data_IF_826457711942
#
_entry.id   IF_826457711942
#
_cell.length_a   1.000
_cell.length_b   1.000
_cell.length_c   1.000
_cell.angle_alpha   90.00
_cell.angle_beta   90.00
_cell.angle_gamma   90.00
#
_symmetry.space_group_name_H-M   'P 1'
#
loop_
_entity.id
_entity.type
_entity.pdbx_description
1 polymer ?
#
# COMPACT_ATOMS: atom_id res chain seq x y z
N UNK A 1 -12.11 -10.17 1.99
CA UNK A 1 -11.69 -8.20 1.88
C UNK A 1 -12.15 -7.58 2.67
N UNK A 2 -13.92 -7.13 3.06
CA UNK A 2 -14.41 -6.54 4.46
C UNK A 2 -13.77 -7.29 5.83
N UNK A 3 -14.16 -8.39 5.79
CA UNK A 3 -13.63 -9.21 7.14
C UNK A 3 -12.11 -9.31 8.08
N UNK A 4 -11.22 -8.95 7.30
CA UNK A 4 -9.79 -8.76 7.48
C UNK A 4 -9.78 -7.21 7.84
N UNK A 5 -10.13 -6.52 6.43
CA UNK A 5 -9.90 -5.12 6.91
C UNK A 5 -11.21 -4.60 8.35
N UNK A 6 -11.68 -5.10 8.58
CA UNK A 6 -13.01 -4.92 9.82
C UNK A 6 -12.17 -5.72 10.93
N UNK A 7 -11.62 -6.68 10.90
CA UNK A 7 -10.58 -7.32 12.05
C UNK A 7 -9.27 -6.12 12.48
N UNK A 8 -8.72 -6.06 11.65
CA UNK A 8 -7.87 -4.81 11.26
C UNK A 8 -7.76 -3.62 12.21
N UNK A 9 -9.29 -2.93 11.54
CA UNK A 9 -9.57 -2.36 11.96
C UNK A 9 -10.01 -1.33 13.08
N UNK A 10 -10.69 -2.61 13.75
CA UNK A 10 -11.46 -3.15 15.22
C UNK A 10 -9.87 -3.12 15.98
N UNK A 11 -9.23 -3.65 15.89
CA UNK A 11 -7.65 -4.09 16.49
C UNK A 11 -7.60 -2.25 16.57
N UNK A 12 -7.12 -1.67 15.31
CA UNK A 12 -6.46 -0.10 15.70
C UNK A 12 -7.66 0.47 16.38
N UNK A 13 -8.80 0.77 15.91
CA UNK A 13 -9.30 1.68 16.95
C UNK A 13 -9.74 1.07 18.32
N UNK A 14 -9.82 -0.05 18.54
CA UNK A 14 -9.97 -0.14 20.36
C UNK A 14 -8.06 0.24 20.84
N UNK A 15 -7.35 -0.26 20.35
CA UNK A 15 -6.03 -0.01 21.08
C UNK A 15 -5.65 1.39 20.40
N UNK A 16 -5.65 2.11 20.02
CA UNK A 16 -5.54 3.19 19.70
C UNK A 16 -6.20 4.54 19.51
N UNK A 17 -7.66 4.02 19.21
CA UNK A 17 -8.47 5.15 19.08
C UNK A 17 -8.35 6.14 17.76
N UNK A 18 -8.29 5.01 16.75
CA UNK A 18 -7.66 5.99 15.26
C UNK A 18 -8.83 5.40 14.68
N UNK A 19 -8.91 6.26 13.48
CA UNK A 19 -9.52 5.07 12.04
C UNK A 19 -8.50 5.50 10.79
N UNK A 20 -8.03 4.75 10.14
CA UNK A 20 -7.48 5.43 9.05
C UNK A 20 -7.95 5.82 8.38
N UNK A 21 -7.62 6.74 7.31
CA UNK A 21 -7.86 8.04 6.19
C UNK A 21 -7.61 7.67 4.67
N UNK A 22 -6.29 6.80 4.74
CA UNK A 22 -5.31 6.72 3.45
C UNK A 22 -5.04 5.03 3.38
N UNK A 23 -5.37 4.68 2.26
CA UNK A 23 -5.76 3.14 1.80
C UNK A 23 -4.33 3.21 0.99
N UNK A 24 -3.54 1.99 1.58
CA UNK A 24 -1.91 1.71 1.41
C UNK A 24 -1.67 -0.02 0.22
N UNK A 25 -2.02 0.70 -1.12
CA UNK A 25 -2.25 -1.30 -1.79
C UNK A 25 -0.83 -0.91 -2.80
N UNK A 26 0.62 -0.91 -1.95
CA UNK A 26 1.61 -0.98 -3.12
C UNK A 26 2.38 -1.58 -3.79
N UNK A 27 1.56 -2.82 -3.51
CA UNK A 27 2.34 -4.16 -3.81
C UNK A 27 1.02 -5.56 -4.56
N UNK A 28 -0.38 -4.97 -4.24
CA UNK A 28 -1.04 -5.55 -5.64
C UNK A 28 -1.26 -5.62 -6.66
N UNK A 29 -1.29 -6.96 -7.71
CA UNK A 29 -0.81 -6.89 -8.76
C UNK A 29 -1.52 -6.20 -9.89
N UNK A 30 -2.47 -5.10 -9.86
CA UNK A 30 -3.13 -4.80 -10.63
C UNK A 30 -4.37 -4.47 -9.55
N UNK A 31 -5.22 -3.54 -9.79
CA UNK A 31 -6.44 -2.65 -9.15
C UNK A 31 -7.97 -2.92 -9.11
N UNK A 32 -8.37 -3.66 -8.78
CA UNK A 32 -9.85 -3.86 -8.61
C UNK A 32 -10.42 -2.43 -8.36
N UNK A 33 -11.56 -2.38 -9.49
CA UNK A 33 -13.01 -1.07 -9.17
C UNK A 33 -13.65 -1.17 -7.76
N UNK A 34 -13.79 -2.19 -7.74
CA UNK A 34 -14.43 -2.93 -6.09
C UNK A 34 -13.45 -2.34 -5.06
N UNK A 35 -12.07 -2.22 -5.06
CA UNK A 35 -10.98 -1.71 -4.45
C UNK A 35 -11.50 -0.10 -4.49
N UNK A 36 -11.36 0.56 -5.19
CA UNK A 36 -11.86 2.30 -4.88
C UNK A 36 -12.72 2.42 -4.12
N UNK A 37 -14.20 1.91 -5.13
CA UNK A 37 -15.49 2.42 -4.32
C UNK A 37 -15.81 1.77 -3.29
N UNK A 38 -15.39 0.57 -3.00
CA UNK A 38 -15.88 -0.07 -1.53
C UNK A 38 -14.78 -0.61 -0.38
N UNK A 39 -13.73 -1.25 -0.70
CA UNK A 39 -12.70 -0.75 0.15
C UNK A 39 -11.52 0.46 0.52
N UNK A 40 -12.29 1.26 -0.10
CA UNK A 40 -11.82 2.97 0.13
C UNK A 40 -12.79 3.92 0.22
N UNK A 41 -13.38 4.26 -0.59
CA UNK A 41 -14.31 5.31 -0.42
C UNK A 41 -16.03 5.19 0.65
N UNK A 42 -15.97 3.90 0.43
CA UNK A 42 -17.33 3.51 1.68
C UNK A 42 -16.71 3.00 3.23
N UNK A 43 -15.27 2.51 3.26
CA UNK A 43 -14.74 2.70 4.50
C UNK A 43 -14.80 3.95 5.08
N UNK A 44 -14.71 4.98 4.32
CA UNK A 44 -14.49 6.68 4.86
C UNK A 44 -12.65 6.59 4.40
N UNK A 45 -11.86 6.68 3.76
CA UNK A 45 -11.17 6.99 3.24
C UNK A 45 -10.76 8.10 2.24
N UNK A 46 -10.10 8.96 2.24
CA UNK A 46 -9.82 10.24 1.22
C UNK A 46 -8.86 9.73 0.30
N UNK A 47 -8.22 8.74 0.46
CA UNK A 47 -7.25 8.41 -0.65
C UNK A 47 -6.53 7.18 -0.84
N UNK A 48 -6.57 6.01 -2.05
CA UNK A 48 -5.77 5.19 -1.98
C UNK A 48 -4.25 5.26 -2.66
N UNK A 49 -3.28 4.69 -2.18
CA UNK A 49 -1.80 4.74 -3.21
C UNK A 49 -1.33 3.79 -3.37
N UNK A 50 -0.82 3.20 -4.73
CA UNK A 50 -0.54 1.89 -5.26
C UNK A 50 0.69 2.49 -5.91
N UNK A 51 1.98 1.21 -6.66
CA UNK A 51 2.85 1.14 -7.19
C UNK A 51 2.47 0.79 -8.25
N UNK A 52 1.57 -0.52 -8.70
CA UNK A 52 1.32 -1.25 -9.75
C UNK A 52 0.20 -1.34 -11.16
N UNK A 53 0.79 0.03 -11.64
CA UNK A 53 -0.15 -0.52 -12.92
C UNK A 53 1.08 -0.15 -14.06
N UNK A 54 -0.07 -1.01 -15.32
CA UNK A 54 0.31 -1.57 -16.48
C UNK A 54 1.42 -0.08 -16.90
N UNK A 55 3.04 -1.02 -18.00
CA UNK A 55 3.13 0.02 -18.39
C UNK A 55 3.57 1.10 -19.21
N UNK A 56 2.53 0.39 -20.05
CA UNK A 56 1.80 1.47 -21.31
C UNK A 56 1.38 2.67 -20.90
N UNK A 57 -0.03 2.48 -19.41
CA UNK A 57 -0.25 3.09 -19.09
C UNK A 57 0.36 4.38 -17.79
N UNK A 58 1.28 3.81 -17.30
CA UNK A 58 1.87 4.61 -16.43
C UNK A 58 2.86 5.70 -17.34
N UNK A 59 3.21 4.99 -18.79
CA UNK A 59 4.15 5.96 -19.56
C UNK A 59 3.29 7.07 -19.98
N UNK A 60 1.98 6.61 -20.65
CA UNK A 60 0.99 8.07 -20.78
C UNK A 60 0.85 8.82 -19.91
N UNK A 61 0.26 8.07 -18.51
CA UNK A 61 -0.41 9.48 -17.24
C UNK A 61 1.31 9.99 -16.73
N UNK A 62 2.38 9.59 -16.93
CA UNK A 62 3.56 10.47 -16.81
C UNK A 62 3.31 11.73 -17.76
N UNK A 63 3.06 11.53 -19.00
CA UNK A 63 3.25 12.82 -20.10
C UNK A 63 1.56 13.72 -19.33
N UNK A 64 0.93 12.66 -19.60
CA UNK A 64 -0.72 13.10 -19.05
C UNK A 64 -0.94 13.96 -18.11
N UNK A 65 0.26 14.22 -16.66
CA UNK A 65 0.05 14.22 -15.30
C UNK A 65 -1.41 13.71 -15.12
N UNK A 66 -1.11 12.61 -15.30
CA UNK A 66 -2.61 11.60 -14.55
C UNK A 66 -2.38 10.43 -14.09
N UNK A 67 -0.99 10.22 -13.03
CA UNK A 67 -1.25 9.62 -12.42
C UNK A 67 -1.98 9.74 -11.03
N UNK A 68 -2.28 10.84 -10.48
CA UNK A 68 -3.20 10.99 -9.58
C UNK A 68 -4.62 11.42 -10.45
N UNK A 69 -5.86 11.25 -9.88
CA UNK A 69 -6.53 11.22 -10.45
C UNK A 69 -7.74 10.87 -9.55
N UNK A 70 -9.49 11.24 -9.54
CA UNK A 70 -9.96 10.91 -9.06
C UNK A 70 -11.18 9.80 -9.73
N UNK A 71 -10.73 8.32 -8.77
CA UNK A 71 -11.46 7.16 -9.42
C UNK A 71 -12.65 7.09 -9.06
N UNK A 72 -13.61 6.89 -9.88
CA UNK A 72 -15.27 6.30 -9.98
C UNK A 72 -15.28 4.68 -9.86
N UNK A 73 -14.99 3.95 -9.24
CA UNK A 73 -14.97 2.62 -9.17
C UNK A 73 -16.92 1.79 -9.55
N UNK A 74 -17.19 2.56 -9.34
CA UNK A 74 -18.59 2.02 -9.09
C UNK A 74 -19.70 2.72 -10.29
N UNK A 75 -20.10 1.97 -11.01
CA UNK A 75 -21.07 2.53 -12.42
C UNK A 75 -22.67 2.99 -11.58
N UNK A 76 -22.84 2.52 -10.61
CA UNK A 76 -24.05 2.71 -9.95
C UNK A 76 -23.54 3.57 -8.81
N UNK A 77 -22.92 4.20 -8.00
CA UNK A 77 -23.04 5.14 -6.86
C UNK A 77 -21.78 6.36 -7.92
N UNK A 78 -21.08 6.43 -8.96
CA UNK A 78 -20.66 7.42 -9.55
C UNK A 78 -19.56 8.11 -8.97
N UNK A 79 -19.92 9.23 -8.46
CA UNK A 79 -19.47 10.38 -7.56
C UNK A 79 -19.58 10.54 -6.20
N UNK A 80 -20.68 9.53 -5.64
CA UNK A 80 -20.92 9.38 -3.90
C UNK A 80 -19.89 8.50 -3.63
N UNK A 81 -19.47 8.24 -3.92
CA UNK A 81 -18.05 6.82 -3.64
C UNK A 81 -17.16 6.70 -4.89
N UNK A 82 -16.60 7.94 -4.91
CA UNK A 82 -15.23 8.28 -5.19
C UNK A 82 -14.20 8.18 -4.32
N UNK A 83 -12.52 8.26 -5.09
CA UNK A 83 -11.83 8.69 -4.44
C UNK A 83 -10.57 9.08 -4.87
N UNK A 84 -9.85 9.84 -4.26
CA UNK A 84 -8.23 10.79 -4.37
C UNK A 84 -7.31 9.29 -4.67
N UNK A 85 -7.37 8.43 -6.02
CA UNK A 85 -6.23 7.48 -6.06
C UNK A 85 -4.89 8.37 -6.80
N UNK A 86 -3.68 8.05 -6.11
CA UNK A 86 -2.25 8.10 -6.60
C UNK A 86 -1.64 7.22 -6.57
N UNK A 87 -1.06 6.65 -8.00
CA UNK A 87 -0.34 5.37 -8.65
C UNK A 87 0.98 6.36 -8.45
N UNK A 88 1.95 5.68 -8.20
CA UNK A 88 3.46 6.22 -8.08
C UNK A 88 4.08 6.12 -9.37
N UNK A 89 4.74 7.21 -9.66
CA UNK A 89 5.96 7.20 -10.75
C UNK A 89 6.59 6.04 -11.01
N UNK A 90 7.08 5.99 -10.44
CA UNK A 90 8.33 4.78 -9.93
C UNK A 90 7.72 3.67 -9.09
N UNK A 91 8.12 2.46 -9.09
CA UNK A 91 8.10 1.36 -7.74
C UNK A 91 7.93 1.97 -6.70
N UNK A 92 7.48 1.44 -5.52
CA UNK A 92 7.71 2.23 -3.74
C UNK A 92 8.98 2.30 -3.26
N UNK A 93 9.73 2.20 -3.71
CA UNK A 93 10.94 2.49 -3.45
C UNK A 93 11.52 3.79 -3.20
N UNK A 94 12.28 3.87 -2.70
CA UNK A 94 12.61 5.69 -2.70
C UNK A 94 13.82 6.16 -3.87
N UNK A 95 13.51 7.14 -4.60
CA UNK A 95 14.77 8.08 -5.35
C UNK A 95 15.90 6.61 -5.36
N UNK A 96 16.80 6.75 -6.61
CA UNK A 96 18.03 6.26 -6.62
C UNK A 96 18.65 7.06 -5.79
N UNK A 97 19.39 6.01 -5.17
CA UNK A 97 20.43 6.71 -3.72
C UNK A 97 20.31 7.35 -2.94
N UNK A 98 18.53 7.08 -2.54
CA UNK A 98 18.02 7.29 -0.92
C UNK A 98 17.74 6.09 -0.67
N UNK A 99 18.04 4.71 -0.51
CA UNK A 99 17.76 3.63 -0.01
C UNK A 99 18.45 3.57 1.37
N UNK A 100 18.20 3.70 2.54
CA UNK A 100 18.94 3.75 3.97
C UNK A 100 18.97 2.64 4.74
N UNK A 101 19.07 1.69 4.34
CA UNK A 101 19.01 0.27 5.32
C UNK A 101 20.45 0.20 5.48
N UNK A 102 20.73 -0.17 6.73
CA UNK A 102 21.41 -0.64 7.71
C UNK A 102 22.61 -1.22 7.13
N UNK A 103 22.22 -2.08 6.16
CA UNK A 103 23.44 -3.08 5.52
C UNK A 103 23.98 -2.36 4.23
N UNK A 104 23.30 -1.52 3.83
CA UNK A 104 23.41 -0.71 2.80
C UNK A 104 24.58 -0.01 2.35
N UNK A 105 25.23 -0.12 1.02
CA UNK A 105 26.51 0.64 0.88
C UNK A 105 25.64 2.00 0.18
N UNK A 106 25.18 2.93 0.87
CA UNK A 106 24.77 4.29 0.49
C UNK A 106 25.36 5.02 0.55
N UNK A 107 25.53 6.25 0.16
CA UNK A 107 25.99 7.31 0.68
C UNK A 107 25.70 8.63 1.60
N UNK A 108 26.31 8.30 2.82
CA UNK A 108 25.83 9.05 3.96
C UNK A 108 25.88 11.01 3.52
N UNK A 109 24.72 11.27 3.83
CA UNK A 109 25.32 13.11 4.36
C UNK A 109 26.24 12.81 5.53
N UNK A 110 27.47 12.85 5.11
CA UNK A 110 28.69 13.57 5.55
C UNK A 110 28.28 15.08 5.76
N UNK A 111 28.16 15.80 7.11
CA UNK A 111 28.08 17.24 7.22
C UNK A 111 29.32 17.41 8.49
N UNK A 112 29.55 16.86 8.64
CA UNK A 112 31.11 16.84 9.82
C UNK A 112 32.62 17.66 9.50
N UNK A 113 32.38 19.16 9.54
CA UNK A 113 33.62 19.51 8.61
C UNK A 113 34.95 18.98 9.33
N UNK A 114 34.99 18.63 10.32
CA UNK A 114 36.22 17.82 11.02
C UNK A 114 36.84 16.48 10.33
N UNK A 115 35.79 15.61 9.52
CA UNK A 115 36.13 14.32 9.24
C UNK A 115 36.03 14.78 7.43
N UNK A 116 37.11 13.89 6.56
CA UNK A 116 36.98 13.66 5.36
C UNK A 116 35.51 13.89 4.50
N UNK A 117 35.25 13.68 3.60
CA UNK A 117 34.28 13.53 2.44
C UNK A 117 33.15 14.09 2.93
N UNK A 118 33.03 15.42 3.29
CA UNK A 118 31.99 16.51 3.34
C UNK A 118 31.41 16.57 2.36
N UNK A 119 29.95 16.11 2.13
CA UNK A 119 29.12 15.62 1.10
C UNK A 119 27.44 16.59 0.74
N UNK A 120 27.89 17.60 1.99
CA UNK A 120 26.18 18.34 1.83
C UNK A 120 25.73 18.68 0.94
N UNK A 121 26.10 19.58 -0.04
CA UNK A 121 26.10 20.52 -1.52
C UNK A 121 25.53 19.41 -2.37
N UNK A 122 26.09 18.18 -2.18
CA UNK A 122 25.92 16.97 -3.69
C UNK A 122 24.74 16.42 -3.02
N UNK A 123 24.81 16.24 -1.55
CA UNK A 123 23.46 15.32 -1.74
C UNK A 123 21.84 16.15 -1.39
N UNK A 124 22.01 17.19 -1.53
CA UNK A 124 21.08 18.40 -1.50
C UNK A 124 20.76 18.69 -3.18
N UNK A 125 22.12 18.58 -3.53
CA UNK A 125 21.68 18.28 -5.10
C UNK A 125 21.13 17.30 -5.76
N UNK A 126 21.61 16.31 -5.10
CA UNK A 126 21.21 14.93 -5.51
C UNK A 126 19.20 14.83 -5.01
N UNK A 127 18.71 15.51 -3.98
CA UNK A 127 17.53 15.25 -3.73
C UNK A 127 16.66 16.34 -4.24
N UNK A 128 17.19 17.75 -4.87
CA UNK A 128 16.33 18.30 -5.38
C UNK A 128 16.26 17.80 -6.85
N UNK A 129 17.49 17.82 -7.60
CA UNK A 129 17.28 17.05 -9.00
C UNK A 129 15.97 15.89 -8.93
N UNK A 130 16.03 14.77 -8.22
CA UNK A 130 15.34 14.01 -7.87
C UNK A 130 13.77 14.32 -7.70
N UNK A 131 13.53 15.29 -6.96
CA UNK A 131 12.03 15.62 -6.79
C UNK A 131 11.62 16.67 -8.05
N UNK A 132 12.63 17.33 -8.40
CA UNK A 132 12.27 18.00 -9.79
C UNK A 132 11.75 16.94 -10.72
N UNK A 133 12.42 16.05 -11.39
CA UNK A 133 12.31 15.13 -11.96
C UNK A 133 10.73 14.42 -11.72
N UNK A 134 10.38 14.26 -10.27
CA UNK A 134 9.06 13.37 -9.99
C UNK A 134 8.10 14.59 -10.29
N UNK A 135 8.25 15.78 -9.85
CA UNK A 135 7.65 16.85 -9.70
C UNK A 135 7.45 17.55 -11.02
N UNK A 136 7.83 16.87 -12.03
CA UNK A 136 7.88 17.09 -13.65
C UNK A 136 6.23 16.28 -14.33
N UNK A 137 6.38 15.06 -13.22
CA UNK A 137 4.89 14.38 -14.17
C UNK A 137 3.73 14.37 -12.69
N UNK A 138 4.31 14.83 -12.27
CA UNK A 138 2.82 15.43 -10.87
C UNK A 138 2.36 16.64 -11.19
N UNK A 139 1.05 16.68 -10.63
CA UNK A 139 0.57 17.80 -10.28
C UNK A 139 0.48 18.76 -9.09
N UNK A 140 0.12 20.29 -9.04
CA UNK A 140 0.71 20.76 -7.51
C UNK A 140 2.48 20.65 -7.59
N UNK A 141 2.44 21.82 -6.44
CA UNK A 141 3.61 21.78 -5.80
C UNK A 141 4.20 20.73 -4.84
N UNK A 142 3.33 19.39 -4.46
CA UNK A 142 3.41 18.61 -3.38
C UNK A 142 3.87 17.62 -4.07
N UNK A 143 4.72 16.84 -3.66
CA UNK A 143 5.31 15.61 -4.70
C UNK A 143 5.42 14.04 -2.80
N UNK A 144 4.99 13.15 -3.26
CA UNK A 144 5.35 11.97 -2.48
C UNK A 144 6.25 11.53 -2.16
N UNK A 145 7.58 10.94 -1.84
CA UNK A 145 8.37 10.26 -1.59
C UNK A 145 7.99 8.97 -0.65
N UNK A 146 7.96 7.68 -1.20
CA UNK A 146 8.40 6.53 -0.36
C UNK A 146 9.34 5.84 -0.10
N UNK A 147 9.43 6.72 1.26
CA UNK A 147 10.96 6.39 1.76
C UNK A 147 10.96 4.82 2.59
N UNK A 148 11.27 3.87 1.55
CA UNK A 148 11.46 1.97 2.23
C UNK A 148 10.95 1.28 0.95
N UNK A 149 10.91 -0.04 1.60
CA UNK A 149 11.06 -0.96 0.54
C UNK A 149 10.67 -2.10 1.20
N UNK A 150 10.69 -3.23 0.84
CA UNK A 150 10.20 -4.93 1.46
C UNK A 150 11.08 -4.61 2.74
N UNK A 151 10.47 -4.85 3.49
CA UNK A 151 11.50 -5.15 4.91
C UNK A 151 12.37 -4.55 5.64
N UNK A 152 12.01 -3.18 4.94
CA UNK A 152 12.98 -2.27 5.39
C UNK A 152 13.06 -1.57 7.09
N UNK A 153 13.87 -0.49 7.43
CA UNK A 153 13.48 -0.27 8.81
C UNK A 153 14.03 -1.03 9.94
N UNK A 154 14.68 -2.26 9.45
CA UNK A 154 15.10 -3.29 10.73
C UNK A 154 16.25 -2.69 11.87
N UNK A 155 17.38 -1.32 11.16
CA UNK A 155 17.33 -0.77 12.48
C UNK A 155 17.10 1.02 11.94
N UNK A 156 15.68 1.68 12.14
CA UNK A 156 15.55 2.64 11.78
C UNK A 156 15.70 3.81 11.62
N UNK A 157 16.58 4.02 12.28
CA UNK A 157 17.99 5.16 12.98
C UNK A 157 18.74 5.36 11.12
N UNK A 158 19.17 4.09 10.66
CA UNK A 158 19.74 3.98 10.01
C UNK A 158 19.08 4.90 8.89
N UNK A 159 17.96 5.18 8.85
CA UNK A 159 16.67 6.15 7.67
C UNK A 159 16.51 7.00 8.18
N UNK A 160 16.21 7.42 9.46
CA UNK A 160 16.04 8.89 10.12
C UNK A 160 17.13 9.26 10.40
N UNK A 161 18.13 9.09 10.43
CA UNK A 161 19.62 9.64 10.57
C UNK A 161 20.02 10.48 9.15
N UNK A 162 19.39 10.13 7.75
CA UNK A 162 19.30 10.56 6.73
C UNK A 162 18.69 10.97 6.44
N UNK A 163 17.53 11.29 6.38
CA UNK A 163 15.76 12.06 6.24
C UNK A 163 16.23 13.40 7.28
N UNK A 164 16.76 13.43 8.73
CA UNK A 164 16.87 14.51 9.18
C UNK A 164 17.81 15.77 8.85
N UNK A 165 18.95 14.79 7.88
CA UNK A 165 20.17 15.85 7.77
C UNK A 165 19.63 16.48 6.32
N UNK A 166 18.66 15.51 5.64
CA UNK A 166 18.36 15.97 4.01
C UNK A 166 17.28 17.19 4.56
N UNK A 167 16.23 16.62 5.44
CA UNK A 167 15.46 17.83 5.54
C UNK A 167 15.96 19.46 5.91
N UNK A 168 16.94 19.00 7.31
CA UNK A 168 17.76 20.16 7.42
C UNK A 168 18.20 21.37 6.05
N UNK A 169 18.58 20.35 5.58
CA UNK A 169 19.80 20.90 4.85
C UNK A 169 19.36 21.29 3.37
N UNK A 170 18.12 20.10 2.86
CA UNK A 170 17.08 21.19 1.93
C UNK A 170 16.90 22.54 2.17
N UNK A 171 16.13 22.49 3.74
CA UNK A 171 15.15 23.43 4.02
C UNK A 171 16.17 24.65 4.19
N UNK A 172 17.26 24.29 4.42
CA UNK A 172 18.50 25.40 4.40
C UNK A 172 18.77 26.10 3.06
N UNK A 173 18.57 25.23 1.89
CA UNK A 173 19.12 25.52 0.76
C UNK A 173 17.81 26.13 0.10
N UNK A 174 16.55 26.01 0.18
CA UNK A 174 15.90 26.64 -0.17
C UNK A 174 14.84 27.01 -1.24
N UNK A 175 15.87 25.78 -1.73
CA UNK A 175 15.31 25.36 -3.49
C UNK A 175 14.21 25.06 -3.91
N UNK A 176 13.62 23.91 -2.61
CA UNK A 176 12.68 23.31 -2.77
C UNK A 176 12.32 22.49 -0.96
N UNK A 177 11.32 22.26 -0.37
CA UNK A 177 11.16 22.38 0.63
C UNK A 177 10.95 20.92 1.25
N UNK A 178 11.24 19.75 2.11
CA UNK A 178 11.21 18.57 2.53
C UNK A 178 10.60 18.53 3.85
N UNK A 179 9.32 17.81 4.06
CA UNK A 179 9.00 17.17 5.58
C UNK A 179 9.04 15.94 5.89
N UNK A 180 8.86 15.44 6.72
CA UNK A 180 7.97 14.25 7.14
C UNK A 180 6.66 14.25 6.83
N UNK A 181 6.21 13.31 6.02
CA UNK A 181 4.37 13.08 6.11
C UNK A 181 4.37 12.12 6.43
N UNK A 182 2.70 11.78 5.67
CA UNK A 182 2.17 10.79 5.82
C UNK A 182 1.11 10.38 4.54
N UNK A 183 0.39 9.64 3.87
CA UNK A 183 -0.24 9.66 2.61
C UNK A 183 -1.60 10.85 3.04
N UNK A 184 -2.28 10.58 4.03
CA UNK A 184 -2.92 11.24 4.82
C UNK A 184 -2.59 12.41 4.50
N UNK A 185 -1.62 13.47 5.31
CA UNK A 185 -1.11 14.36 4.84
C UNK A 185 -1.03 14.99 3.79
N UNK A 186 -0.07 14.09 2.66
CA UNK A 186 -0.08 14.62 1.65
C UNK A 186 -1.19 14.66 0.84
N UNK A 187 -2.22 14.01 0.71
CA UNK A 187 -3.61 13.85 0.07
C UNK A 187 -4.37 15.19 0.86
N UNK A 188 -4.07 15.53 2.00
CA UNK A 188 -5.09 17.06 2.68
C UNK A 188 -4.40 17.99 1.73
N UNK A 189 -2.82 18.20 1.72
CA UNK A 189 -2.39 19.43 0.72
C UNK A 189 -2.84 18.94 -0.68
N UNK A 190 -2.60 17.95 -1.35
CA UNK A 190 -3.08 17.82 -2.62
C UNK A 190 -5.00 18.69 -2.54
N UNK A 191 -5.81 18.19 -1.89
CA UNK A 191 -6.94 18.51 -1.75
C UNK A 191 -7.09 20.22 -1.49
N UNK A 192 -5.82 20.72 -0.98
CA UNK A 192 -6.02 22.32 -0.85
C UNK A 192 -5.16 22.93 -1.77
N UNK A 193 -4.60 22.40 -2.53
CA UNK A 193 -4.85 22.98 -3.67
C UNK A 193 -5.32 23.68 -4.45
N UNK A 194 -6.69 23.09 -4.36
CA UNK A 194 -7.84 24.06 -5.37
C UNK A 194 -7.94 23.41 -7.00
N UNK A 195 -7.15 22.27 -7.60
CA UNK A 195 -6.53 21.47 -8.61
C UNK A 195 -7.77 21.15 -8.91
N UNK A 196 -8.04 21.34 -10.64
CA UNK A 196 -8.81 19.89 -11.09
C UNK A 196 -8.01 18.55 -11.32
N UNK A 197 -9.13 17.43 -11.03
CA UNK A 197 -8.11 16.03 -11.42
C UNK A 197 -8.51 15.44 -12.23
N UNK A 198 -7.87 14.75 -13.05
CA UNK A 198 -8.47 13.97 -14.24
C UNK A 198 -9.61 12.72 -13.46
N UNK A 199 -10.71 12.06 -14.50
CA UNK A 199 -11.48 11.30 -14.02
C UNK A 199 -10.53 9.46 -14.63
N UNK A 200 -10.68 8.56 -13.56
CA UNK A 200 -10.73 7.66 -14.20
C UNK A 200 -11.95 6.49 -13.38
N UNK A 201 -12.11 5.92 -14.58
CA UNK A 201 -13.49 5.05 -13.85
C UNK A 201 -12.87 3.93 -14.34
N UNK A 202 -13.58 2.13 -14.25
CA UNK A 202 -13.30 0.84 -14.08
C UNK A 202 -12.22 1.25 -12.96
N UNK A 203 -11.41 -0.18 -13.97
CA UNK A 203 -10.04 -0.98 -12.66
C UNK A 203 -8.71 -0.49 -13.90
N UNK A 204 -7.56 -1.50 -12.90
CA UNK A 204 -6.28 -1.02 -13.60
C UNK A 204 -6.01 -2.65 -14.02
N UNK A 205 -7.22 -3.57 -14.23
CA UNK A 205 -6.63 -5.08 -14.96
C UNK A 205 -6.56 -4.81 -16.12
N UNK A 206 -5.75 -5.71 -16.89
CA UNK A 206 -4.96 -6.49 -16.05
C UNK A 206 -3.32 -5.52 -15.96
N UNK A 207 -2.42 -6.29 -14.97
CA UNK A 207 -1.16 -5.59 -14.91
C UNK A 207 0.07 -6.22 -15.68
N UNK A 208 0.63 -5.30 -16.15
CA UNK A 208 2.14 -5.98 -17.20
C UNK A 208 3.03 -4.65 -16.52
N UNK A 209 4.53 -5.21 -16.30
CA UNK A 209 5.41 -4.38 -15.94
C UNK A 209 6.50 -4.36 -17.13
N UNK A 210 6.30 -5.03 -17.86
CA UNK A 210 6.69 -4.90 -19.25
C UNK A 210 6.84 -5.23 -20.60
N UNK A 211 7.25 -5.70 -21.58
CA UNK A 211 6.35 -6.04 -22.97
C UNK A 211 6.38 -7.81 -22.91
N UNK A 212 5.32 -8.24 -22.71
CA UNK A 212 4.69 -10.05 -23.08
C UNK A 212 5.00 -10.34 -21.54
N UNK A 213 4.50 -9.35 -20.62
CA UNK A 213 4.84 -9.68 -19.15
C UNK A 213 3.88 -9.71 -18.12
N UNK A 214 2.13 -9.86 -18.83
CA UNK A 214 1.06 -10.14 -18.59
C UNK A 214 1.18 -10.70 -16.78
N UNK A 215 0.91 -10.11 -16.05
CA UNK A 215 0.28 -10.91 -14.85
C UNK A 215 -0.90 -11.86 -14.29
N UNK A 216 -1.02 -12.28 -15.49
CA UNK A 216 -2.90 -12.91 -15.32
C UNK A 216 -2.67 -13.99 -15.20
N UNK A 217 -1.06 -15.10 -14.73
CA UNK A 217 -1.17 -16.10 -14.68
C UNK A 217 -1.92 -16.48 -13.02
N UNK A 218 -1.20 -15.71 -12.01
CA UNK A 218 -1.97 -15.43 -10.92
C UNK A 218 -3.44 -15.62 -10.29
N UNK A 219 -4.10 -15.88 -12.02
CA UNK A 219 -5.56 -15.47 -11.65
C UNK A 219 -6.15 -16.98 -11.52
N UNK A 220 -5.25 -17.87 -12.00
CA UNK A 220 -5.46 -19.48 -11.74
C UNK A 220 -4.30 -20.14 -11.06
N UNK A 221 -3.21 -19.51 -10.32
CA UNK A 221 -2.27 -20.30 -10.02
C UNK A 221 -2.50 -20.42 -8.73
N UNK A 222 -2.16 -22.32 -8.09
CA UNK A 222 -2.58 -22.72 -6.76
C UNK A 222 -4.26 -22.95 -6.65
N UNK A 223 -4.97 -23.25 -7.62
CA UNK A 223 -6.52 -23.54 -7.70
C UNK A 223 -7.01 -23.98 -6.80
N UNK A 224 -6.39 -25.12 -6.37
CA UNK A 224 -6.52 -25.81 -4.93
C UNK A 224 -6.92 -25.38 -4.07
N UNK A 225 -5.86 -23.95 -3.42
CA UNK A 225 -5.91 -23.13 -2.06
C UNK A 225 -7.08 -22.18 -2.50
N UNK A 226 -6.96 -21.46 -3.79
CA UNK A 226 -8.14 -20.62 -3.90
C UNK A 226 -9.67 -21.11 -4.05
N UNK A 227 -9.61 -22.75 -3.87
CA UNK A 227 -10.80 -23.35 -3.93
C UNK A 227 -11.54 -23.26 -2.39
N UNK A 228 -9.89 -23.51 -1.57
CA UNK A 228 -10.31 -24.19 -0.12
C UNK A 228 -10.51 -22.72 0.41
N UNK A 229 -9.67 -21.58 0.55
CA UNK A 229 -10.00 -20.33 0.63
C UNK A 229 -11.64 -19.54 0.54
N UNK A 230 -12.33 -20.20 -0.93
CA UNK A 230 -13.47 -19.76 -0.88
C UNK A 230 -14.67 -20.86 -0.12
N UNK A 231 -13.95 -21.82 0.05
CA UNK A 231 -15.74 -23.13 0.53
C UNK A 231 -15.13 -22.39 2.61
N UNK A 232 -13.93 -22.20 3.08
CA UNK A 232 -13.87 -21.96 4.38
C UNK A 232 -14.23 -20.19 4.68
N UNK A 233 -14.12 -19.04 3.59
CA UNK A 233 -15.12 -17.73 3.71
C UNK A 233 -16.71 -18.58 3.61
N UNK A 234 -17.00 -19.48 3.03
CA UNK A 234 -18.76 -19.50 3.05
C UNK A 234 -18.79 -20.29 4.28
N UNK A 235 -18.25 -21.09 5.03
CA UNK A 235 -17.97 -21.97 6.41
C UNK A 235 -18.04 -20.88 7.05
N UNK A 236 -17.05 -19.81 7.32
CA UNK A 236 -16.98 -18.86 8.21
C UNK A 236 -17.90 -17.77 8.46
N UNK A 237 -18.59 -17.67 7.49
CA UNK A 237 -19.90 -16.78 7.71
C UNK A 237 -21.22 -17.85 8.35
N UNK A 238 -21.63 -19.11 7.77
CA UNK A 238 -22.16 -19.44 8.69
C UNK A 238 -22.08 -19.84 10.12
N UNK A 239 -20.64 -20.14 10.43
CA UNK A 239 -20.43 -20.20 11.83
C UNK A 239 -20.88 -18.90 12.75
N UNK A 240 -20.58 -17.64 11.93
CA UNK A 240 -20.53 -16.53 13.22
C UNK A 240 -21.88 -16.60 13.19
N UNK A 241 -22.55 -16.82 12.11
CA UNK A 241 -24.78 -16.95 12.50
C UNK A 241 -24.44 -17.74 13.55
N UNK A 242 -24.40 -18.74 13.22
CA UNK A 242 -24.51 -19.81 14.29
C UNK A 242 -23.91 -19.58 15.95
N UNK A 243 -22.63 -19.13 16.19
CA UNK A 243 -22.24 -18.56 17.08
C UNK A 243 -22.96 -17.12 17.69
N UNK A 244 -23.67 -16.67 17.16
CA UNK A 244 -24.11 -15.42 17.48
C UNK A 244 -25.58 -16.31 18.10
N UNK A 245 -26.01 -17.16 17.54
CA UNK A 245 -27.55 -17.51 17.80
C UNK A 245 -27.61 -18.62 18.85
N UNK A 246 -26.11 -19.32 19.22
CA UNK A 246 -26.16 -19.91 20.24
C UNK A 246 -25.74 -19.44 21.38
N UNK A 247 -25.07 -17.96 20.98
CA UNK A 247 -24.31 -17.38 22.36
C UNK A 247 -22.47 -17.50 22.36
N UNK A 248 -21.78 -16.54 21.90
CA UNK A 248 -20.53 -16.84 22.00
C UNK A 248 -19.82 -17.07 23.25
N UNK A 249 -19.52 -18.00 23.16
CA UNK A 249 -18.92 -18.70 24.87
C UNK A 249 -17.90 -17.98 25.14
N UNK A 250 -17.61 -17.34 26.20
CA UNK A 250 -16.36 -16.88 26.76
C UNK A 250 -14.77 -17.33 27.22
N UNK A 251 -15.15 -18.82 27.06
CA UNK A 251 -14.33 -20.15 26.78
C UNK A 251 -14.47 -20.60 26.25
N UNK A 252 -13.17 -21.16 25.17
CA UNK A 252 -13.67 -22.34 24.32
C UNK A 252 -13.48 -21.99 22.88
N UNK A 253 -13.54 -23.04 21.54
CA UNK A 253 -13.73 -22.70 20.46
C UNK A 253 -14.75 -21.62 20.15
N UNK A 254 -14.34 -20.99 19.17
CA UNK A 254 -14.86 -19.67 18.82
C UNK A 254 -14.57 -19.39 17.36
N UNK A 255 -15.07 -18.28 16.80
CA UNK A 255 -14.44 -18.14 15.34
C UNK A 255 -13.03 -17.53 15.08
N UNK A 256 -12.57 -17.10 16.05
CA UNK A 256 -11.22 -15.86 15.85
C UNK A 256 -10.17 -16.47 15.15
N UNK A 257 -10.11 -17.85 15.54
CA UNK A 257 -9.06 -18.52 14.80
C UNK A 257 -9.16 -18.95 13.45
N UNK A 258 -10.42 -19.27 12.59
CA UNK A 258 -10.60 -19.21 11.44
C UNK A 258 -10.70 -17.43 11.02
N UNK A 259 -11.30 -16.46 11.46
CA UNK A 259 -10.97 -15.26 11.35
C UNK A 259 -9.13 -14.51 11.04
N UNK A 260 -8.53 -15.08 11.97
CA UNK A 260 -7.08 -14.65 11.30
C UNK A 260 -6.38 -15.49 10.27
N UNK A 261 -6.51 -16.83 10.16
CA UNK A 261 -6.48 -17.51 9.05
C UNK A 261 -7.16 -17.15 7.84
N UNK A 262 -8.38 -16.85 8.01
CA UNK A 262 -8.56 -16.17 6.17
C UNK A 262 -8.31 -15.19 6.27
N UNK A 263 -7.89 -14.18 7.12
CA UNK A 263 -8.03 -12.86 7.03
C UNK A 263 -6.29 -12.36 6.23
N UNK A 264 -5.10 -13.40 6.99
CA UNK A 264 -3.30 -14.24 6.36
C UNK A 264 -4.01 -14.51 4.85
N UNK A 265 -5.04 -15.48 4.82
CA UNK A 265 -4.97 -15.77 3.41
C UNK A 265 -5.42 -14.76 1.90
N UNK A 266 -5.82 -13.67 2.64
CA UNK A 266 -5.85 -12.58 1.63
C UNK A 266 -5.01 -11.73 1.09
N UNK A 267 -3.76 -11.83 1.87
CA UNK A 267 -2.19 -11.44 1.47
C UNK A 267 -1.94 -11.84 -0.12
N UNK A 268 -1.87 -10.60 -0.51
CA UNK A 268 -1.50 -10.48 -2.11
C UNK A 268 -0.41 -11.82 -2.66
N UNK A 269 0.07 -12.27 -1.96
CA UNK A 269 0.62 -14.14 -2.12
C UNK A 269 0.15 -14.85 -1.62
N UNK A 270 -0.92 -14.76 -0.62
CA UNK A 270 -1.37 -16.30 -0.62
C UNK A 270 -2.64 -16.73 -1.16
N UNK A 271 -3.62 -15.83 -1.74
CA UNK A 271 -4.57 -16.43 -2.07
C UNK A 271 -4.69 -16.59 -3.95
N UNK A 272 -3.46 -15.23 -4.21
CA UNK A 272 -3.36 -15.58 -5.52
C UNK A 272 -1.82 -16.44 -6.09
N UNK A 273 -1.69 -16.79 -4.99
CA UNK A 273 -0.02 -18.46 -5.07
C UNK A 273 0.77 -18.05 -5.46
N UNK A 274 1.21 -16.64 -5.25
CA UNK A 274 2.57 -16.26 -5.46
C UNK A 274 3.90 -16.48 -4.51
N UNK A 275 3.49 -17.11 -3.35
CA UNK A 275 4.37 -17.39 -2.31
C UNK A 275 4.66 -19.09 -2.80
N UNK A 276 6.31 -18.88 -2.19
CA UNK A 276 7.07 -20.04 -2.24
C UNK A 276 6.01 -21.01 -1.55
N UNK A 277 6.24 -22.78 -1.86
CA UNK A 277 6.06 -24.01 -1.50
C UNK A 277 5.52 -24.17 -0.18
N UNK A 278 6.45 -23.86 0.53
CA UNK A 278 6.40 -24.14 2.61
C UNK A 278 5.36 -22.86 2.67
N UNK A 279 5.67 -21.69 2.30
CA UNK A 279 4.57 -20.41 2.65
C UNK A 279 3.68 -20.82 2.48
N UNK A 280 3.04 -21.49 1.12
CA UNK A 280 1.60 -21.80 0.95
C UNK A 280 1.32 -23.12 1.36
N UNK A 281 1.73 -24.21 1.85
CA UNK A 281 1.61 -25.40 3.16
C UNK A 281 1.06 -24.81 4.04
N UNK A 282 2.27 -23.34 4.71
CA UNK A 282 1.80 -23.01 6.30
C UNK A 282 0.65 -21.90 6.00
N UNK A 283 -0.12 -21.47 5.02
CA UNK A 283 -1.85 -21.01 5.06
C UNK A 283 -2.48 -22.46 4.73
N UNK A 284 -2.15 -23.21 4.46
CA UNK A 284 -2.91 -24.29 4.00
C UNK A 284 -2.85 -25.06 5.63
N UNK A 285 -2.35 -24.91 6.52
CA UNK A 285 -2.21 -25.50 7.89
C UNK A 285 -2.78 -24.43 8.83
N UNK A 286 -2.54 -23.41 8.71
CA UNK A 286 -3.85 -22.33 9.12
C UNK A 286 -5.15 -22.69 9.09
N UNK A 287 -5.85 -22.59 7.81
CA UNK A 287 -7.08 -22.52 7.31
C UNK A 287 -7.29 -23.90 7.92
N UNK A 288 -6.71 -25.10 8.44
CA UNK A 288 -6.76 -25.85 8.65
C UNK A 288 -7.52 -25.93 10.05
N UNK A 289 -6.17 -25.65 10.70
CA UNK A 289 -6.47 -25.74 12.33
C UNK A 289 -7.93 -24.57 12.91
N UNK A 290 -7.69 -23.37 11.74
CA UNK A 290 -8.92 -22.14 12.34
C UNK A 290 -10.49 -23.02 11.93
N UNK A 291 -10.56 -23.77 10.98
CA UNK A 291 -12.16 -24.59 10.75
C UNK A 291 -12.10 -25.78 11.42
N UNK A 292 -10.63 -26.57 12.11
CA UNK A 292 -10.80 -27.71 13.09
C UNK A 292 -11.81 -26.72 14.18
N UNK A 293 -11.20 -25.68 14.46
CA UNK A 293 -11.48 -25.21 16.29
C UNK A 293 -12.81 -24.72 15.99
N UNK A 294 -13.45 -24.16 14.77
CA UNK A 294 -14.91 -23.75 14.86
C UNK A 294 -15.81 -24.72 14.26
N UNK A 295 -15.61 -26.03 14.29
CA UNK A 295 -15.98 -27.49 13.92
C UNK A 295 -16.74 -28.23 15.54
N UNK A 296 -15.50 -27.77 16.52
CA UNK A 296 -15.61 -28.22 17.85
C UNK A 296 -16.82 -28.01 18.99
#
# INVERSE_FOLDING_TARGET
MIDQTTLGHRAIKAQFNKTPRAGWQIDPFGHSAVQAYLLTAELGFDSVHFARIDYQDRAKRKVDKSLEVIWRGSKTFSSSSQIFANAFPVPYSPPPGFHFEVFDNFEPVQDNPLLFDYNVEQRVSDFISASLTQANVTRTNHVMWTMGDDFQYQYAESWFKQMDKLIHYVNKDGRVNALYSTPSIYTDAKNAANQSWPLKTEDYFPYADAVDAYWTGFFTSRPGLKGYIRLLSGYYLAARELEFLAGRKANGSNTDGLADALGIAQHHDAVTGTAKQHTTNDYAKRLFIGASEVSS
#
